data_IF_843593273430
#
_entry.id   IF_843593273430
#
_cell.length_a   1.000
_cell.length_b   1.000
_cell.length_c   1.000
_cell.angle_alpha   90.00
_cell.angle_beta   90.00
_cell.angle_gamma   90.00
#
_symmetry.space_group_name_H-M   'P 1'
#
loop_
_entity.id
_entity.type
_entity.pdbx_description
1 polymer ?
#
# COMPACT_ATOMS: atom_id res chain seq x y z
N UNK A 1 -0.46 13.83 22.31
CA UNK A 1 0.38 13.10 21.37
C UNK A 1 -0.16 12.88 20.25
N UNK A 2 -0.54 13.57 19.46
CA UNK A 2 -1.30 13.56 17.94
C UNK A 2 0.91 12.58 17.24
N UNK A 3 0.19 11.15 16.91
CA UNK A 3 1.31 10.48 16.12
C UNK A 3 0.92 10.70 14.67
N UNK A 4 1.28 11.94 14.30
CA UNK A 4 1.36 12.13 12.01
C UNK A 4 2.05 11.07 11.84
N UNK A 5 1.07 10.00 11.48
CA UNK A 5 1.54 9.13 10.92
C UNK A 5 0.84 9.60 9.20
N UNK A 6 1.95 9.41 8.51
CA UNK A 6 2.05 9.26 7.34
C UNK A 6 0.94 8.23 7.06
N UNK A 7 -0.32 8.00 6.12
CA UNK A 7 -1.52 7.05 5.72
C UNK A 7 -0.48 6.53 4.71
N UNK A 8 -0.75 4.78 4.77
CA UNK A 8 -0.63 4.47 3.04
C UNK A 8 -1.41 4.76 2.42
N UNK A 9 -0.70 4.83 0.92
CA UNK A 9 -1.66 5.71 -0.41
C UNK A 9 -1.98 4.30 -1.17
N UNK A 10 -2.95 4.63 -2.08
CA UNK A 10 -3.12 3.35 -3.31
C UNK A 10 -1.84 3.32 -4.28
N UNK A 11 -1.26 4.34 -4.39
CA UNK A 11 -0.08 4.56 -5.50
C UNK A 11 0.82 3.93 -4.94
N UNK A 12 1.39 4.08 -3.25
CA UNK A 12 2.66 3.87 -2.97
C UNK A 12 2.54 2.41 -2.70
N UNK A 13 0.75 1.53 -2.14
CA UNK A 13 0.63 0.37 -2.34
C UNK A 13 1.35 -0.44 -3.71
N UNK A 14 0.48 0.10 -4.57
CA UNK A 14 0.97 -0.38 -6.29
C UNK A 14 2.29 -0.39 -6.68
N UNK A 15 3.12 0.76 -6.16
CA UNK A 15 4.61 0.41 -6.25
C UNK A 15 5.67 -0.58 -5.60
N UNK A 16 4.46 -0.61 -4.35
CA UNK A 16 5.76 -1.78 -3.44
C UNK A 16 4.75 -3.18 -4.38
N UNK A 17 3.96 -3.15 -4.51
CA UNK A 17 3.22 -4.45 -5.07
C UNK A 17 4.31 -5.07 -6.71
N UNK A 18 4.27 -3.81 -7.53
CA UNK A 18 4.68 -3.58 -8.40
C UNK A 18 6.38 -4.61 -8.44
N UNK A 19 7.11 -3.70 -7.46
CA UNK A 19 8.81 -3.77 -7.43
C UNK A 19 8.13 -5.28 -6.88
N UNK A 20 7.39 -5.85 -5.32
CA UNK A 20 7.87 -6.83 -5.41
C UNK A 20 7.11 -8.08 -6.13
N UNK A 21 6.48 -7.94 -7.12
CA UNK A 21 5.99 -8.98 -7.78
C UNK A 21 7.18 -9.03 -9.13
N UNK A 22 8.10 -8.05 -9.15
CA UNK A 22 8.88 -7.66 -10.30
C UNK A 22 10.28 -8.96 -9.88
N UNK A 23 10.21 -8.75 -8.36
CA UNK A 23 11.21 -9.58 -7.70
C UNK A 23 11.17 -11.13 -7.32
N UNK A 24 10.15 -11.23 -7.92
CA UNK A 24 9.05 -12.86 -7.34
C UNK A 24 8.30 -13.38 -8.49
N UNK A 25 8.69 -12.70 -9.91
CA UNK A 25 8.33 -13.72 -10.83
C UNK A 25 6.46 -13.23 -11.40
N UNK A 26 6.51 -12.38 -10.76
CA UNK A 26 5.11 -12.07 -11.00
C UNK A 26 4.51 -12.12 -9.33
N UNK A 27 4.68 -12.78 -8.59
CA UNK A 27 3.49 -13.32 -7.45
C UNK A 27 4.10 -12.21 -6.55
N UNK A 28 3.62 -11.93 -5.32
CA UNK A 28 3.03 -11.57 -4.03
C UNK A 28 3.00 -12.49 -2.72
N UNK A 29 3.85 -12.39 -1.88
CA UNK A 29 3.84 -13.78 -1.30
C UNK A 29 2.82 -13.43 0.17
N UNK A 30 1.82 -13.98 0.27
CA UNK A 30 0.80 -14.21 1.24
C UNK A 30 1.10 -13.17 2.74
N UNK A 31 0.74 -12.24 3.42
CA UNK A 31 1.49 -11.66 4.60
C UNK A 31 2.86 -11.28 4.76
N UNK A 32 3.00 -11.09 3.17
CA UNK A 32 4.48 -10.57 3.71
C UNK A 32 4.40 -9.11 3.12
N UNK A 33 5.42 -8.18 2.97
CA UNK A 33 5.11 -6.75 3.42
C UNK A 33 4.16 -5.79 2.47
N UNK A 34 4.15 -6.71 1.14
CA UNK A 34 3.37 -5.74 0.12
C UNK A 34 1.98 -6.24 0.14
N UNK A 35 1.66 -7.65 0.90
CA UNK A 35 0.10 -7.53 1.15
C UNK A 35 -0.30 -6.92 1.81
N UNK A 36 0.35 -6.26 3.01
CA UNK A 36 0.11 -5.69 4.47
C UNK A 36 -0.19 -4.29 3.37
N UNK A 37 0.36 -3.43 2.85
CA UNK A 37 1.07 -2.24 2.07
C UNK A 37 -0.25 -1.91 1.54
N UNK A 38 -0.75 -3.08 0.35
CA UNK A 38 -1.67 -3.32 -0.57
C UNK A 38 -2.79 -3.51 0.82
N UNK A 39 -3.17 -3.97 1.40
CA UNK A 39 -4.49 -4.00 2.77
C UNK A 39 -4.85 -2.90 3.32
N UNK A 40 -3.80 -2.21 3.54
CA UNK A 40 -3.57 -0.99 4.11
C UNK A 40 -3.62 0.30 3.26
N UNK A 41 -3.31 0.49 1.99
CA UNK A 41 -3.50 1.18 1.00
C UNK A 41 -5.17 1.29 0.47
N UNK A 42 -6.02 -0.31 0.42
CA UNK A 42 -7.12 -0.43 0.50
C UNK A 42 -8.12 0.06 1.53
N UNK A 43 -7.32 -0.01 2.91
CA UNK A 43 -8.54 0.39 4.11
C UNK A 43 -8.41 2.11 4.25
N UNK A 44 -7.20 2.63 3.79
CA UNK A 44 -7.00 3.53 3.96
C UNK A 44 -7.74 4.78 2.95
N UNK A 45 -8.06 4.15 1.66
CA UNK A 45 -9.11 4.44 0.83
C UNK A 45 -10.19 4.63 0.98
N UNK A 46 -10.91 3.68 2.08
CA UNK A 46 -11.96 3.66 2.32
C UNK A 46 -12.56 4.87 3.46
N UNK A 47 -11.58 4.94 4.06
CA UNK A 47 -11.76 5.78 5.57
C UNK A 47 -11.43 7.41 5.42
N UNK A 48 -10.91 7.83 4.35
CA UNK A 48 -10.32 9.15 4.10
C UNK A 48 -10.39 9.37 2.97
N UNK A 49 -11.30 9.99 2.37
CA UNK A 49 -11.61 11.18 1.02
C UNK A 49 -9.83 11.00 0.67
N UNK A 50 -9.81 10.22 -1.23
CA UNK A 50 -9.27 10.93 -1.90
C UNK A 50 -7.68 11.23 -2.05
N UNK A 51 -6.88 10.67 -1.32
CA UNK A 51 -5.84 10.97 -1.13
C UNK A 51 -4.96 10.49 -3.07
N UNK A 52 -5.21 11.07 -3.84
CA UNK A 52 -4.76 11.40 -5.18
C UNK A 52 -4.16 12.45 -4.93
N UNK A 53 -3.04 12.49 -5.10
CA UNK A 53 -2.16 13.93 -5.01
C UNK A 53 -0.72 13.80 -6.09
N UNK A 54 -1.11 13.73 -7.58
CA UNK A 54 -0.51 14.53 -8.52
C UNK A 54 -2.25 14.52 -9.73
#
# INVERSE_FOLDING_TARGET
>A
MSKNKTPMTSDAAARIQSSTAKQNGGSVNKGGFAARATSAGAKNSNGSSKQGGK
#
